data_IF_138610882776
#
_entry.id   IF_138610882776
#
_cell.length_a   1.000
_cell.length_b   1.000
_cell.length_c   1.000
_cell.angle_alpha   90.00
_cell.angle_beta   90.00
_cell.angle_gamma   90.00
#
_symmetry.space_group_name_H-M   'P 1'
#
loop_
_entity.id
_entity.type
_entity.pdbx_description
1 polymer ?
#
# COMPACT_ATOMS: atom_id res chain seq x y z
N UNK A 1 -14.41 8.98 2.07
CA UNK A 1 -13.32 8.91 2.15
C UNK A 1 -12.56 7.51 2.00
N UNK A 2 -11.32 7.59 1.28
CA UNK A 2 -9.86 6.29 1.57
C UNK A 2 -9.16 7.24 2.25
N UNK A 3 -8.38 6.57 3.05
CA UNK A 3 -7.07 6.64 3.42
C UNK A 3 -6.25 5.56 3.35
N UNK A 4 -4.73 5.51 4.34
CA UNK A 4 -3.97 4.42 3.78
C UNK A 4 -2.80 5.51 5.05
N UNK A 5 -2.04 4.78 5.21
CA UNK A 5 -0.60 4.94 6.46
C UNK A 5 0.53 4.12 5.70
N UNK A 6 1.65 4.64 5.89
CA UNK A 6 2.74 4.33 5.47
C UNK A 6 4.14 4.06 6.85
N UNK A 7 3.75 3.38 8.00
CA UNK A 7 3.72 3.72 9.08
C UNK A 7 5.44 3.94 9.28
N UNK A 8 6.32 4.33 9.72
CA UNK A 8 8.04 4.89 10.06
C UNK A 8 8.72 4.81 8.23
N UNK A 9 8.61 4.76 7.66
CA UNK A 9 8.84 4.25 6.58
C UNK A 9 10.33 5.43 6.07
N UNK A 10 10.42 6.85 6.34
CA UNK A 10 11.52 6.99 6.37
C UNK A 10 12.28 7.63 7.71
N UNK A 11 13.02 7.15 7.61
CA UNK A 11 14.85 7.33 9.06
C UNK A 11 15.29 9.01 8.78
N UNK A 12 14.83 9.67 7.54
CA UNK A 12 15.67 11.44 7.51
C UNK A 12 14.54 11.62 8.26
N UNK A 13 13.21 11.27 8.02
CA UNK A 13 12.13 11.91 8.60
C UNK A 13 11.59 11.84 10.24
N UNK A 14 12.88 11.04 11.10
CA UNK A 14 12.48 11.06 12.47
C UNK A 14 11.87 9.57 12.42
N UNK A 15 11.33 8.68 11.69
CA UNK A 15 10.57 7.61 11.73
C UNK A 15 9.09 8.06 11.69
N UNK A 16 8.49 9.44 11.54
CA UNK A 16 7.15 9.81 11.26
C UNK A 16 6.70 8.88 9.87
N UNK A 17 5.15 8.62 9.95
CA UNK A 17 4.19 8.34 9.08
C UNK A 17 3.91 9.06 8.05
N UNK A 18 3.84 8.18 6.88
CA UNK A 18 3.18 8.96 5.92
C UNK A 18 1.71 8.83 5.61
N UNK A 19 1.02 9.56 5.57
CA UNK A 19 -0.40 9.53 5.63
C UNK A 19 -1.00 10.38 4.34
N UNK A 20 -1.20 9.47 3.56
CA UNK A 20 -2.84 10.04 2.72
C UNK A 20 -4.13 9.45 2.68
N UNK A 21 -5.11 10.39 2.04
CA UNK A 21 -6.32 10.36 2.08
C UNK A 21 -6.50 10.75 0.50
N UNK A 22 -8.00 10.53 0.04
CA UNK A 22 -8.95 10.71 -1.32
C UNK A 22 -10.04 10.65 -0.60
N UNK A 23 -11.16 11.81 -0.76
CA UNK A 23 -12.08 12.39 -0.27
C UNK A 23 -12.94 12.11 -1.91
N UNK A 24 -14.12 11.28 -1.85
CA UNK A 24 -14.86 11.19 -3.01
C UNK A 24 -16.28 11.65 -2.45
N UNK A 25 -16.99 12.76 -3.87
CA UNK A 25 -18.29 13.11 -3.59
C UNK A 25 -19.08 12.82 -4.71
N UNK A 26 -19.94 11.73 -4.88
CA UNK A 26 -20.81 11.35 -5.82
C UNK A 26 -20.45 10.54 -6.82
N UNK A 27 -18.67 9.91 -6.05
CA UNK A 27 -17.83 8.98 -7.21
C UNK A 27 -16.93 9.64 -7.87
N UNK A 28 -16.40 11.76 -7.84
CA UNK A 28 -15.90 12.14 -8.23
C UNK A 28 -14.99 12.55 -7.24
N UNK A 29 -13.45 12.45 -7.49
CA UNK A 29 -12.09 12.73 -6.34
C UNK A 29 -12.85 14.77 -6.43
N UNK A 30 -12.86 14.74 -5.02
CA UNK A 30 -12.97 15.88 -4.73
C UNK A 30 -11.66 16.72 -3.71
N UNK A 31 -10.96 15.57 -3.02
CA UNK A 31 -9.43 16.45 -2.11
C UNK A 31 -9.10 14.99 -2.39
N UNK A 32 -7.50 15.44 -2.24
CA UNK A 32 -6.75 14.23 -1.97
C UNK A 32 -5.44 15.34 -1.33
N UNK A 33 -4.86 14.43 0.01
CA UNK A 33 -3.45 15.29 0.66
C UNK A 33 -2.77 13.66 0.46
N UNK A 34 -1.24 14.09 1.36
CA UNK A 34 -0.24 13.29 0.96
C UNK A 34 0.68 13.98 2.10
N UNK A 35 0.62 13.50 3.08
CA UNK A 35 1.26 14.52 4.27
C UNK A 35 1.78 13.42 5.38
N UNK A 36 3.46 14.16 6.12
CA UNK A 36 3.82 13.39 6.81
C UNK A 36 2.98 13.35 8.48
N UNK A 37 2.88 12.78 8.72
CA UNK A 37 1.77 12.92 10.38
C UNK A 37 3.34 13.36 11.79
N UNK A 38 2.39 14.61 12.23
CA UNK A 38 3.25 15.36 13.07
C UNK A 38 3.88 14.84 14.23
N UNK A 39 2.79 14.05 14.71
CA UNK A 39 3.46 12.75 15.81
C UNK A 39 4.18 11.90 15.27
N UNK A 40 5.16 10.80 16.18
CA UNK A 40 5.72 9.70 15.42
C UNK A 40 4.96 8.73 16.57
N UNK A 41 4.43 7.28 15.81
CA UNK A 41 3.65 6.26 16.00
C UNK A 41 4.12 5.30 16.22
N UNK A 42 3.84 4.57 17.46
CA UNK A 42 4.70 3.56 18.26
C UNK A 42 4.46 2.17 17.35
N UNK A 43 3.02 2.41 16.98
CA UNK A 43 2.77 1.07 16.15
C UNK A 43 1.50 1.26 14.82
N UNK A 44 1.66 0.51 13.56
CA UNK A 44 0.92 0.78 12.97
C UNK A 44 -0.50 0.87 12.96
N UNK A 45 -1.21 0.21 14.01
CA UNK A 45 -2.50 0.37 14.31
C UNK A 45 -2.57 2.04 14.96
N UNK A 46 -1.52 2.50 15.53
CA UNK A 46 -1.49 3.90 15.92
C UNK A 46 -1.27 5.10 15.10
N UNK A 47 -0.48 4.71 13.92
CA UNK A 47 -0.23 5.38 12.87
C UNK A 47 -2.01 5.87 11.72
N UNK A 48 -2.64 4.65 11.64
CA UNK A 48 -3.56 4.11 11.13
C UNK A 48 -4.87 5.09 12.09
N UNK A 49 -5.03 5.19 12.90
CA UNK A 49 -5.54 5.43 14.29
C UNK A 49 -5.32 7.18 14.13
N UNK A 50 -4.23 7.95 13.67
CA UNK A 50 -3.95 9.44 13.53
C UNK A 50 -4.25 9.85 12.23
N UNK A 51 -4.38 8.89 11.00
CA UNK A 51 -5.03 9.37 10.09
C UNK A 51 -6.43 9.14 9.86
N UNK A 52 -6.94 8.22 10.36
CA UNK A 52 -8.19 7.89 10.31
C UNK A 52 -8.95 9.27 12.07
N UNK A 53 -8.55 9.39 12.42
CA UNK A 53 -8.87 10.52 13.39
C UNK A 53 -8.97 12.02 12.45
N UNK A 54 -7.95 12.06 11.44
CA UNK A 54 -7.60 12.98 10.60
C UNK A 54 -8.96 13.24 9.25
N UNK A 55 -9.20 11.98 8.66
CA UNK A 55 -10.03 11.37 8.05
C UNK A 55 -11.29 11.83 8.43
N UNK A 56 -11.54 11.55 9.29
CA UNK A 56 -13.05 11.42 10.24
C UNK A 56 -13.36 13.15 9.79
N UNK A 57 -12.46 13.89 10.68
CA UNK A 57 -12.56 15.48 10.89
C UNK A 57 -12.77 16.00 9.60
N UNK A 58 -11.75 15.43 8.62
CA UNK A 58 -12.92 15.96 6.90
C UNK A 58 -13.92 15.52 6.55
N UNK A 59 -14.03 14.32 6.61
CA UNK A 59 -15.57 13.72 6.25
C UNK A 59 -16.60 14.47 6.52
N UNK A 60 -16.63 14.83 8.25
CA UNK A 60 -17.42 15.36 8.68
C UNK A 60 -18.03 16.86 8.32
N UNK A 61 -16.70 17.82 7.94
CA UNK A 61 -16.57 18.92 7.31
C UNK A 61 -17.26 18.75 6.02
N UNK A 62 -17.06 18.15 5.16
CA UNK A 62 -18.10 17.44 3.89
C UNK A 62 -19.27 17.57 4.07
N UNK A 63 -19.48 16.69 5.27
CA UNK A 63 -21.00 15.77 5.31
C UNK A 63 -21.83 17.81 6.02
N UNK A 64 -21.39 18.17 6.41
CA UNK A 64 -21.83 19.50 7.48
C UNK A 64 -22.27 20.49 5.97
N UNK A 65 -20.90 20.72 5.30
CA UNK A 65 -21.30 21.80 3.39
C UNK A 65 -22.12 20.98 2.86
N UNK A 66 -21.75 19.74 2.71
CA UNK A 66 -22.78 19.15 1.84
C UNK A 66 -24.49 19.47 2.10
N UNK A 67 -24.70 19.51 3.51
CA UNK A 67 -25.70 19.47 4.68
C UNK A 67 -26.39 20.84 3.89
N UNK A 68 -25.72 21.75 4.21
CA UNK A 68 -25.47 23.51 4.07
C UNK A 68 -26.43 23.85 2.73
N UNK A 69 -25.28 22.83 1.75
CA UNK A 69 -25.63 22.73 0.14
C UNK A 69 -27.06 22.57 0.05
N UNK A 70 -27.83 22.03 0.46
CA UNK A 70 -29.39 21.32 0.56
C UNK A 70 -29.26 19.68 0.57
N UNK A 71 -28.13 19.51 0.22
CA UNK A 71 -27.31 17.51 -0.04
C UNK A 71 -28.05 17.30 1.22
N UNK A 72 -29.21 16.19 1.58
CA UNK A 72 -29.26 15.20 2.63
C UNK A 72 -29.09 14.15 2.21
N UNK A 73 -28.56 13.33 3.71
CA UNK A 73 -28.92 12.08 3.38
C UNK A 73 -27.83 11.11 3.16
N UNK A 74 -26.68 12.16 2.90
CA UNK A 74 -25.31 11.48 2.77
C UNK A 74 -24.95 11.45 3.81
N UNK A 75 -24.19 9.64 4.32
CA UNK A 75 -23.53 9.38 5.08
C UNK A 75 -22.22 9.64 4.60
N UNK A 76 -21.35 10.13 5.72
CA UNK A 76 -19.83 9.45 5.87
C UNK A 76 -19.35 7.93 5.62
N UNK A 77 -18.84 8.24 4.61
CA UNK A 77 -17.95 6.51 4.92
C UNK A 77 -16.24 6.69 4.45
N UNK A 78 -15.80 6.38 5.74
CA UNK A 78 -14.28 6.01 5.32
C UNK A 78 -14.22 4.54 5.24
N UNK A 79 -12.44 4.89 4.09
CA UNK A 79 -12.32 3.23 4.09
C UNK A 79 -10.86 2.81 4.51
N UNK A 80 -11.01 2.14 4.80
CA UNK A 80 -9.07 1.56 5.48
C UNK A 80 -8.98 0.20 5.30
N UNK A 81 -7.39 -0.31 4.91
CA UNK A 81 -7.27 -1.59 4.87
C UNK A 81 -6.84 -2.08 6.44
N UNK A 82 -6.63 -1.44 7.51
CA UNK A 82 -6.13 -1.64 8.64
C UNK A 82 -7.36 -2.27 9.53
N UNK A 83 -7.54 -3.55 9.19
CA UNK A 83 -8.78 -4.21 9.93
C UNK A 83 -8.14 -4.17 11.92
N UNK A 84 -6.98 -3.49 12.01
CA UNK A 84 -6.61 -3.53 13.84
C UNK A 84 -7.24 -2.00 13.70
N UNK A 85 -7.37 -0.97 13.03
CA UNK A 85 -8.27 0.46 13.13
C UNK A 85 -9.65 0.45 13.31
N UNK A 86 -10.38 -0.60 12.36
CA UNK A 86 -11.58 -0.62 12.33
C UNK A 86 -12.13 -2.07 13.77
N UNK A 87 -11.26 -2.49 14.04
CA UNK A 87 -12.12 -3.58 15.33
C UNK A 87 -11.24 -2.40 16.43
N UNK A 88 -10.95 -1.47 16.48
CA UNK A 88 -10.33 -0.80 17.74
C UNK A 88 -11.42 0.64 17.76
N UNK A 89 -11.87 1.39 15.93
CA UNK A 89 -13.27 2.41 16.42
C UNK A 89 -14.51 0.74 16.59
N UNK A 90 -14.88 0.22 17.58
CA UNK A 90 -16.32 -0.84 17.68
C UNK A 90 -15.83 -1.35 18.57
N UNK A 91 -14.90 -1.73 19.31
CA UNK A 91 -14.41 -2.47 20.83
C UNK A 91 -14.25 -1.58 21.79
N UNK A 92 -14.80 -1.17 22.84
CA UNK A 92 -14.01 -0.38 23.96
C UNK A 92 -12.68 -1.12 24.23
N UNK A 93 -13.05 -2.36 24.56
CA UNK A 93 -11.91 -3.18 25.53
C UNK A 93 -10.32 -3.11 25.51
N UNK A 94 -9.39 -2.29 24.21
CA UNK A 94 -8.48 -2.41 24.11
C UNK A 94 -7.69 -0.88 24.30
N UNK A 95 -8.39 -0.07 25.10
CA UNK A 95 -8.19 1.30 25.50
C UNK A 95 -6.62 1.51 26.16
N UNK A 96 -6.00 0.50 27.34
CA UNK A 96 -4.92 0.24 28.08
C UNK A 96 -3.98 1.21 27.08
N UNK A 97 -3.33 0.23 26.27
CA UNK A 97 -2.55 -0.07 25.18
C UNK A 97 -2.16 1.85 24.32
N UNK A 98 -3.45 2.85 24.65
CA UNK A 98 -3.49 3.72 23.41
C UNK A 98 -4.16 5.11 24.73
N UNK A 99 -2.96 5.11 25.94
CA UNK A 99 -3.53 6.27 26.65
C UNK A 99 -3.04 7.57 25.76
N UNK A 100 -2.28 7.57 25.18
CA UNK A 100 -1.16 9.20 24.54
C UNK A 100 -2.10 9.52 23.43
N UNK A 101 -2.78 8.34 22.38
CA UNK A 101 -3.55 8.60 21.44
C UNK A 101 -5.34 8.44 21.76
N UNK A 102 -5.58 8.21 22.93
CA UNK A 102 -7.19 8.32 23.56
C UNK A 102 -7.97 9.04 23.28
N UNK A 103 -7.80 10.56 23.18
CA UNK A 103 -8.49 11.63 22.40
C UNK A 103 -8.95 11.45 20.87
N UNK A 104 -8.02 10.82 20.41
CA UNK A 104 -7.80 10.14 18.83
C UNK A 104 -9.12 9.02 18.62
N UNK A 105 -9.03 8.03 19.87
CA UNK A 105 -9.77 6.66 19.45
C UNK A 105 -10.73 6.89 20.06
N UNK A 106 -11.52 7.82 21.31
CA UNK A 106 -12.92 8.76 21.35
C UNK A 106 -13.25 8.85 20.43
N UNK A 107 -12.50 10.32 20.08
CA UNK A 107 -13.34 10.96 19.16
C UNK A 107 -13.72 9.85 17.64
N UNK A 108 -12.87 9.29 17.31
CA UNK A 108 -13.23 8.40 16.23
C UNK A 108 -14.42 7.13 16.67
N UNK A 109 -14.34 6.88 17.75
CA UNK A 109 -14.88 6.29 18.38
C UNK A 109 -16.66 6.73 18.55
N UNK A 110 -16.71 7.66 19.26
CA UNK A 110 -17.95 8.08 19.41
C UNK A 110 -19.08 8.58 18.24
N UNK A 111 -18.21 9.36 17.25
CA UNK A 111 -18.88 9.45 16.03
C UNK A 111 -19.30 8.08 14.92
N UNK A 112 -18.87 7.29 15.31
CA UNK A 112 -19.11 5.87 15.13
C UNK A 112 -20.30 5.06 15.63
N UNK A 113 -20.38 5.61 16.81
CA UNK A 113 -21.34 4.95 18.07
C UNK A 113 -23.01 6.12 17.64
N UNK A 114 -22.64 7.13 17.29
CA UNK A 114 -23.77 8.17 17.02
C UNK A 114 -24.08 7.66 15.80
N UNK A 115 -23.47 7.54 14.95
CA UNK A 115 -23.69 7.06 13.58
C UNK A 115 -23.40 8.04 12.78
N UNK A 116 -22.92 9.37 13.04
CA UNK A 116 -22.15 10.61 12.62
C UNK A 116 -21.26 9.73 11.09
N UNK A 117 -20.70 9.06 11.45
CA UNK A 117 -19.53 8.17 10.10
C UNK A 117 -19.84 6.47 10.44
N UNK A 118 -19.65 6.38 8.97
CA UNK A 118 -19.34 4.33 8.96
C UNK A 118 -17.42 4.23 8.88
N UNK A 119 -17.27 3.42 9.69
CA UNK A 119 -15.90 2.29 9.06
C UNK A 119 -16.08 1.36 8.17
N UNK A 120 -15.19 1.32 7.19
CA UNK A 120 -16.03 0.10 6.51
C UNK A 120 -13.96 -0.12 5.56
N UNK A 121 -14.23 -1.87 5.35
CA UNK A 121 -12.61 -2.38 5.18
C UNK A 121 -12.60 -2.20 3.63
N UNK A 122 -11.25 -2.14 3.05
CA UNK A 122 -10.81 -1.94 1.77
C UNK A 122 -9.78 -2.83 1.83
N UNK A 123 -9.87 -3.63 0.83
CA UNK A 123 -8.12 -4.13 0.26
C UNK A 123 -7.37 -3.85 0.11
N UNK A 124 -6.57 -3.39 0.53
CA UNK A 124 -5.03 -2.85 -0.39
C UNK A 124 -4.68 -2.64 -1.67
N UNK A 125 -4.83 -3.89 -2.50
CA UNK A 125 -5.47 -3.74 -3.88
C UNK A 125 -6.61 -2.75 -4.95
N UNK A 126 -7.55 -2.51 -3.71
CA UNK A 126 -8.65 -1.02 -4.34
C UNK A 126 -8.54 -0.45 -3.29
N UNK A 127 -7.75 0.07 -2.53
CA UNK A 127 -7.80 1.49 -1.61
C UNK A 127 -7.15 2.06 -2.37
N UNK A 128 -7.29 3.48 -2.74
CA UNK A 128 -7.10 4.22 -3.88
C UNK A 128 -6.03 4.89 -3.20
N UNK A 129 -6.20 5.12 -1.75
CA UNK A 129 -5.13 6.61 -1.15
C UNK A 129 -3.57 5.71 -0.88
N UNK A 130 -3.53 4.47 -1.12
CA UNK A 130 -2.15 3.88 -1.16
C UNK A 130 -0.99 4.54 -2.38
N UNK A 131 -1.34 5.26 -3.52
CA UNK A 131 -1.02 5.93 -4.18
C UNK A 131 -0.41 7.12 -3.35
N UNK A 132 -1.02 7.80 -2.04
CA UNK A 132 -0.46 9.16 -2.15
C UNK A 132 0.29 8.37 -0.75
N UNK A 133 1.00 7.47 -0.35
CA UNK A 133 1.52 7.21 0.87
C UNK A 133 2.78 6.09 0.64
N UNK A 134 2.61 5.42 -0.72
CA UNK A 134 3.97 4.52 -0.75
C UNK A 134 4.14 4.41 -2.43
N UNK A 135 5.30 3.90 -2.59
CA UNK A 135 5.70 3.93 -3.94
C UNK A 135 5.47 2.78 -4.56
N UNK A 136 4.05 3.36 -5.06
CA UNK A 136 3.49 2.06 -6.06
C UNK A 136 4.65 1.65 -7.46
N UNK A 137 4.09 0.20 -7.54
CA UNK A 137 5.04 -0.58 -8.64
C UNK A 137 3.70 -0.40 -10.27
N UNK A 138 4.58 -0.07 -11.49
CA UNK A 138 4.10 1.02 -12.46
C UNK A 138 2.67 0.15 -12.74
N UNK A 139 2.44 -0.95 -13.08
CA UNK A 139 0.77 -1.37 -13.00
C UNK A 139 -0.21 -0.93 -11.83
N UNK A 140 0.00 -0.85 -10.67
CA UNK A 140 -0.45 -0.64 -9.66
C UNK A 140 -0.48 0.85 -9.50
N UNK A 141 0.39 1.56 -10.28
CA UNK A 141 0.59 3.42 -10.01
C UNK A 141 -0.69 3.87 -10.97
N UNK A 142 -0.77 2.94 -12.07
CA UNK A 142 -1.50 3.45 -13.21
C UNK A 142 -2.74 2.75 -13.12
N UNK A 143 -3.46 1.84 -12.18
CA UNK A 143 -4.57 1.75 -11.89
C UNK A 143 -5.50 2.18 -11.17
N UNK A 144 -4.28 2.90 -9.80
CA UNK A 144 -4.99 3.98 -9.19
C UNK A 144 -5.00 5.18 -9.63
N UNK A 145 -4.08 5.78 -10.30
CA UNK A 145 -4.10 7.06 -11.08
C UNK A 145 -5.34 7.23 -11.94
N UNK A 146 -5.95 6.27 -12.72
CA UNK A 146 -7.10 6.13 -13.18
C UNK A 146 -8.19 6.38 -12.43
N UNK A 147 -8.57 5.51 -11.22
CA UNK A 147 -9.25 5.71 -10.26
C UNK A 147 -9.24 7.18 -9.83
N UNK A 148 -8.41 8.33 -9.66
CA UNK A 148 -8.20 9.26 -9.25
C UNK A 148 -8.70 10.54 -10.22
N UNK A 149 -8.88 10.12 -11.54
CA UNK A 149 -9.05 10.42 -12.88
C UNK A 149 -7.61 11.20 -13.19
N UNK A 150 -6.66 10.78 -13.41
CA UNK A 150 -5.31 11.17 -13.54
C UNK A 150 -4.58 10.21 -15.07
N UNK A 151 -4.90 10.48 -15.86
CA UNK A 151 -4.25 9.87 -17.44
C UNK A 151 -3.10 10.70 -17.67
N UNK A 152 -2.17 10.55 -16.56
CA UNK A 152 -0.62 10.64 -16.86
C UNK A 152 0.18 9.55 -16.63
N UNK A 153 1.48 9.46 -16.97
CA UNK A 153 2.57 8.24 -16.48
C UNK A 153 2.82 9.26 -15.48
N UNK A 154 2.41 8.71 -14.03
CA UNK A 154 3.04 9.35 -12.92
C UNK A 154 5.02 9.41 -13.30
N UNK A 155 5.51 10.48 -12.74
CA UNK A 155 7.01 10.65 -13.22
C UNK A 155 7.47 9.95 -12.01
N UNK A 156 8.46 8.78 -12.02
CA UNK A 156 8.82 8.33 -10.66
C UNK A 156 8.38 7.17 -10.10
N UNK A 157 7.79 6.74 -11.16
CA UNK A 157 6.93 5.25 -10.99
C UNK A 157 8.29 4.21 -11.06
N UNK A 158 8.64 3.26 -10.14
CA UNK A 158 9.57 2.41 -9.56
C UNK A 158 9.46 1.01 -11.14
N UNK A 159 10.09 1.12 -11.85
CA UNK A 159 10.18 -0.03 -12.83
C UNK A 159 10.30 -1.06 -12.57
N UNK A 160 9.03 -1.78 -13.21
CA UNK A 160 9.12 -3.42 -12.82
C UNK A 160 10.24 -4.00 -13.40
N UNK A 161 11.51 -4.18 -12.16
CA UNK A 161 12.99 -5.25 -12.82
C UNK A 161 12.46 -6.33 -12.82
N UNK A 162 12.40 -6.72 -14.41
CA UNK A 162 12.51 -8.22 -14.59
C UNK A 162 12.85 -9.54 -13.67
N UNK A 163 12.20 -10.09 -13.09
CA UNK A 163 12.63 -10.89 -11.96
C UNK A 163 13.87 -11.63 -12.63
N UNK A 164 15.14 -11.22 -11.62
CA UNK A 164 16.29 -11.98 -11.87
C UNK A 164 16.40 -13.46 -12.12
N UNK A 165 16.98 -13.77 -13.07
CA UNK A 165 16.92 -15.29 -13.44
C UNK A 165 17.58 -15.99 -12.23
N UNK A 166 16.24 -17.09 -11.35
CA UNK A 166 16.84 -18.02 -10.92
C UNK A 166 17.52 -18.61 -10.95
N UNK A 167 18.46 -18.84 -10.57
CA UNK A 167 20.04 -19.74 -9.78
C UNK A 167 20.45 -21.02 -10.92
N UNK A 168 19.50 -21.55 -10.43
CA UNK A 168 18.71 -22.89 -11.68
C UNK A 168 19.52 -22.69 -13.34
N UNK A 169 19.46 -21.49 -13.87
CA UNK A 169 19.53 -22.01 -15.30
C UNK A 169 20.83 -21.38 -15.55
N UNK A 170 22.15 -21.60 -15.09
CA UNK A 170 23.61 -21.09 -15.38
C UNK A 170 24.08 -22.65 -15.40
N UNK A 171 23.70 -23.63 -14.88
CA UNK A 171 24.25 -25.02 -14.46
C UNK A 171 24.07 -26.04 -15.57
N UNK A 172 22.76 -25.46 -16.87
CA UNK A 172 22.85 -26.37 -18.09
C UNK A 172 23.40 -25.58 -19.21
N UNK A 173 24.19 -25.09 -19.48
CA UNK A 173 24.86 -24.89 -20.14
C UNK A 173 25.95 -25.32 -20.44
N UNK A 174 27.11 -25.54 -19.29
CA UNK A 174 28.14 -25.76 -19.24
C UNK A 174 28.24 -27.27 -19.51
N UNK A 175 28.07 -28.30 -18.59
CA UNK A 175 27.98 -29.20 -18.87
C UNK A 175 27.65 -30.28 -20.52
N UNK A 176 26.97 -29.47 -21.42
CA UNK A 176 26.47 -29.70 -22.68
C UNK A 176 28.05 -29.11 -23.86
N UNK A 177 29.01 -28.27 -23.50
CA UNK A 177 29.78 -28.54 -24.33
C UNK A 177 30.94 -29.07 -24.01
N UNK A 178 31.11 -29.52 -22.59
CA UNK A 178 32.35 -30.85 -21.94
C UNK A 178 32.19 -32.09 -22.32
N UNK A 179 30.45 -32.24 -22.38
CA UNK A 179 30.32 -33.68 -23.07
C UNK A 179 30.70 -34.03 -24.48
N UNK A 180 30.46 -32.79 -25.29
CA UNK A 180 31.22 -33.05 -26.78
C UNK A 180 32.04 -33.08 -27.15
N UNK A 181 32.86 -32.13 -26.17
CA UNK A 181 34.36 -32.34 -26.26
C UNK A 181 35.00 -34.05 -26.16
N UNK A 182 34.55 -34.33 -24.89
CA UNK A 182 35.18 -35.58 -24.62
C UNK A 182 34.39 -36.77 -25.48
N UNK A 183 33.60 -36.47 -26.32
CA UNK A 183 33.26 -37.68 -27.29
C UNK A 183 34.50 -37.40 -28.26
N UNK A 184 34.33 -36.28 -28.66
CA UNK A 184 35.37 -35.91 -30.01
C UNK A 184 36.95 -36.40 -29.76
N UNK A 185 37.16 -36.16 -28.75
CA UNK A 185 38.75 -36.88 -28.67
C UNK A 185 38.98 -38.28 -27.62
N UNK A 186 37.90 -38.50 -27.99
CA UNK A 186 37.62 -40.46 -28.01
C UNK A 186 37.84 -41.38 -28.95
N UNK A 187 36.81 -40.83 -30.09
CA UNK A 187 36.98 -41.44 -31.65
C UNK A 187 38.67 -40.86 -32.01
N UNK A 188 39.14 -39.84 -31.93
CA UNK A 188 40.43 -39.44 -32.68
C UNK A 188 41.68 -40.25 -31.70
N UNK A 189 41.69 -41.07 -30.41
CA UNK A 189 42.33 -42.27 -29.77
C UNK A 189 42.15 -43.98 -30.69
N UNK A 190 40.89 -43.94 -30.93
CA UNK A 190 40.66 -45.45 -31.67
C UNK A 190 41.27 -45.47 -32.76
N UNK A 191 41.36 -44.60 -33.38
CA UNK A 191 42.39 -44.54 -34.90
C UNK A 191 43.56 -44.66 -34.63
N UNK A 192 44.02 -44.56 -33.87
CA UNK A 192 45.60 -44.26 -33.41
C UNK A 192 46.36 -45.50 -32.73
N UNK A 193 45.52 -46.64 -32.28
CA UNK A 193 46.31 -47.70 -31.43
C UNK A 193 46.04 -49.11 -32.46
N UNK A 194 45.17 -48.54 -34.36
CA UNK A 194 44.93 -50.04 -35.10
C UNK A 194 46.32 -49.93 -36.25
N UNK A 195 47.51 -48.96 -35.70
CA UNK A 195 48.39 -48.92 -36.77
C UNK A 195 49.68 -49.39 -36.79
N UNK A 196 49.93 -49.99 -35.47
CA UNK A 196 51.02 -50.14 -34.89
C UNK A 196 51.06 -51.62 -34.79
N UNK A 197 51.98 -52.52 -35.42
CA UNK A 197 51.98 -54.22 -35.44
C UNK A 197 54.19 -54.11 -35.54
#
# INVERSE_FOLDING_TARGET
MYTDVNWASDPTNRRRSTSGAVTYVYGCPVSWKSHVQKCVALSAVEAELVAVSEAAREELFFSYLLRDLGVTGVKPILRTDSQGCIQVSKDPAKHWKLKHIDTRYYFVRDHVQDGDISIEFVGTANNVANILTKPLKGLNTTKMSKKIGLDMPLRGGVEDTPASPTCDTLNRKSGNQEIRKASSDKERKEEHETSGG
#
